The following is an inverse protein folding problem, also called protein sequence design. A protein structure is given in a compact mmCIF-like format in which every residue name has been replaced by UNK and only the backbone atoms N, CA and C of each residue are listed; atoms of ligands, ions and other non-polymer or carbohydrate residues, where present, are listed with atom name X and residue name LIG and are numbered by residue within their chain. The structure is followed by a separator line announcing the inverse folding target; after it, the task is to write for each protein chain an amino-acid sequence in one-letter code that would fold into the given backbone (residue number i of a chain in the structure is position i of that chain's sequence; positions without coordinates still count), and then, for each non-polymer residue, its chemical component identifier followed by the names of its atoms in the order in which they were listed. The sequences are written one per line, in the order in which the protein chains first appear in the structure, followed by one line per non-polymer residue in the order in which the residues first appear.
data_IF_540729070803
#
_entry.id   IF_540729070803
#
_cell.length_a   1.000
_cell.length_b   1.000
_cell.length_c   1.000
_cell.angle_alpha   90.00
_cell.angle_beta   90.00
_cell.angle_gamma   90.00
#
_symmetry.space_group_name_H-M   'P 1'
#
loop_
_entity.id
_entity.type
_entity.pdbx_description
1 polymer ?
#
# COMPACT_ATOMS: atom_id res chain seq x y z
N UNK A 1 -8.03 -13.78 7.53
CA UNK A 1 -7.66 -13.84 6.07
C UNK A 1 -6.43 -14.73 5.77
N UNK A 2 -5.88 -14.59 4.64
CA UNK A 2 -4.76 -15.33 4.60
C UNK A 2 -3.73 -14.20 3.93
N UNK A 3 -2.44 -14.88 4.50
CA UNK A 3 -1.45 -13.72 4.11
C UNK A 3 -1.01 -13.86 2.79
N UNK A 4 -0.44 -12.76 2.18
CA UNK A 4 -0.31 -13.22 0.56
C UNK A 4 -0.75 -12.12 0.01
N UNK A 5 -0.72 -12.03 -1.33
CA UNK A 5 -1.15 -11.04 -2.72
C UNK A 5 -2.37 -10.83 -2.63
N UNK A 6 -2.79 -9.74 -2.80
CA UNK A 6 -4.34 -9.44 -2.93
C UNK A 6 -4.65 -8.58 -4.18
N UNK A 7 -5.19 -9.03 -4.73
CA UNK A 7 -5.28 -8.71 -6.17
C UNK A 7 -6.58 -7.28 -6.13
N UNK A 8 -6.63 -7.01 -7.25
CA UNK A 8 -7.85 -5.55 -7.74
C UNK A 8 -8.85 -6.55 -7.57
N UNK A 9 -9.90 -5.98 -7.37
CA UNK A 9 -11.60 -6.65 -7.36
C UNK A 9 -11.27 -8.14 -6.44
N UNK A 10 -10.41 -8.61 -5.67
CA UNK A 10 -10.84 -9.74 -4.72
C UNK A 10 -11.86 -9.15 -3.58
N UNK A 11 -12.10 -10.20 -2.85
CA UNK A 11 -12.98 -9.43 -1.91
C UNK A 11 -12.72 -8.95 -1.16
N UNK A 12 -11.49 -9.01 -0.79
CA UNK A 12 -10.62 -7.94 0.63
C UNK A 12 -10.21 -6.60 -0.39
N UNK A 13 -10.08 -6.78 -1.96
CA UNK A 13 -9.95 -5.82 -2.70
C UNK A 13 -11.23 -4.73 -2.76
N UNK A 14 -12.05 -5.52 -2.77
CA UNK A 14 -13.90 -4.84 -2.82
C UNK A 14 -13.89 -3.97 -1.62
N UNK A 15 -13.64 -4.36 -0.32
CA UNK A 15 -13.76 -4.16 1.25
C UNK A 15 -13.31 -2.61 1.12
N UNK A 16 -12.07 -2.53 0.77
CA UNK A 16 -10.92 -1.38 0.53
C UNK A 16 -10.98 -0.65 -0.48
N UNK A 17 -11.96 -0.74 -1.30
CA UNK A 17 -11.82 0.30 -2.37
C UNK A 17 -10.75 -0.14 -3.29
N UNK A 18 -9.94 -1.47 -3.20
CA UNK A 18 -9.02 -1.64 -4.20
C UNK A 18 -9.41 -2.51 -5.22
N UNK A 19 -10.09 -1.59 -6.45
CA UNK A 19 -10.89 -1.73 -7.56
C UNK A 19 -10.32 -1.79 -8.70
N UNK A 20 -10.41 -2.40 -10.35
CA UNK A 20 -10.23 -2.19 -11.82
C UNK A 20 -10.65 -0.71 -11.93
N UNK A 21 -11.75 -0.54 -11.41
CA UNK A 21 -12.54 0.66 -12.03
C UNK A 21 -11.31 2.12 -11.36
N UNK A 22 -10.41 1.96 -10.27
CA UNK A 22 -9.92 3.01 -9.79
C UNK A 22 -8.37 2.86 -9.75
N UNK A 23 -7.93 1.60 -9.66
CA UNK A 23 -6.64 1.32 -10.32
C UNK A 23 -5.83 0.39 -11.28
N UNK A 24 -5.00 -0.02 -11.54
CA UNK A 24 -4.55 -0.74 -12.70
C UNK A 24 -2.84 -1.04 -12.45
N UNK A 25 -2.81 -2.64 -13.02
CA UNK A 25 -1.79 -2.90 -12.83
C UNK A 25 -0.97 -2.86 -11.35
N UNK A 26 -1.80 -3.18 -10.56
CA UNK A 26 -1.32 -3.12 -8.95
C UNK A 26 -2.03 -4.24 -8.06
N UNK A 27 -0.84 -4.28 -7.27
CA UNK A 27 -1.11 -5.63 -6.05
C UNK A 27 -1.00 -4.89 -4.81
N UNK A 28 -1.68 -5.99 -3.71
CA UNK A 28 -1.27 -5.35 -2.27
C UNK A 28 -0.65 -6.79 -1.77
N UNK A 29 0.14 -6.65 -0.61
CA UNK A 29 0.54 -7.68 -0.05
C UNK A 29 0.35 -7.87 1.41
N UNK A 30 -0.51 -8.73 1.92
CA UNK A 30 -0.57 -8.61 3.38
C UNK A 30 0.24 -9.60 4.09
N UNK A 31 0.76 -9.26 5.32
CA UNK A 31 1.42 -10.24 6.30
C UNK A 31 0.88 -9.47 7.43
N UNK A 32 0.39 -10.61 8.16
CA UNK A 32 -0.30 -10.18 9.24
C UNK A 32 -1.13 -9.04 9.34
N UNK A 33 -0.63 -8.38 10.70
CA UNK A 33 -1.41 -6.94 10.57
C UNK A 33 -1.32 -6.02 9.62
N UNK A 34 -0.08 -6.11 8.55
CA UNK A 34 0.23 -5.06 7.71
C UNK A 34 -0.19 -5.61 6.33
N UNK A 35 -0.42 -4.66 5.79
CA UNK A 35 -0.72 -4.16 4.67
C UNK A 35 0.45 -3.48 3.46
N UNK A 36 0.96 -4.17 2.27
CA UNK A 36 2.39 -3.69 1.61
C UNK A 36 2.24 -3.48 0.30
N UNK A 37 2.05 -2.19 -0.01
CA UNK A 37 1.61 -1.53 -1.31
C UNK A 37 3.14 -1.17 -2.40
N UNK A 38 3.34 -2.40 -3.02
CA UNK A 38 4.65 -2.56 -3.40
C UNK A 38 4.31 -1.44 -5.20
N UNK A 39 2.92 -1.75 -5.73
CA UNK A 39 3.05 -0.84 -7.07
C UNK A 39 1.61 -0.60 -6.44
N UNK A 40 1.26 0.39 -7.22
CA UNK A 40 -0.05 1.04 -7.36
C UNK A 40 -0.23 2.03 -8.17
N UNK A 41 -1.15 2.14 -8.93
CA UNK A 41 -1.55 2.83 -10.35
C UNK A 41 -2.84 3.74 -10.30
N UNK A 42 -3.09 4.42 -10.10
CA UNK A 42 -4.49 5.17 -10.04
C UNK A 42 -4.96 5.49 -11.06
N UNK A 43 -5.69 5.16 -12.13
CA UNK A 43 -6.73 5.20 -13.39
C UNK A 43 -6.68 6.87 -13.75
N UNK A 44 -7.08 7.77 -12.55
CA UNK A 44 -7.03 9.05 -12.47
C UNK A 44 -6.22 9.77 -11.59
N UNK A 45 -5.50 10.20 -11.69
CA UNK A 45 -5.08 11.24 -10.57
C UNK A 45 -6.05 12.53 -10.08
N UNK A 46 -5.67 12.87 -9.09
CA UNK A 46 -6.21 13.90 -7.95
C UNK A 46 -7.63 13.55 -7.68
N UNK A 47 -8.23 12.24 -7.97
CA UNK A 47 -9.44 11.73 -7.77
C UNK A 47 -9.26 11.38 -6.08
N UNK A 48 -8.08 11.28 -5.23
CA UNK A 48 -8.26 11.38 -4.20
C UNK A 48 -7.86 9.38 -3.53
N UNK A 49 -7.98 8.53 -4.41
CA UNK A 49 -7.71 7.36 -4.91
C UNK A 49 -7.02 6.46 -3.90
N UNK A 50 -6.11 7.01 -4.17
CA UNK A 50 -5.10 6.16 -3.27
C UNK A 50 -5.07 6.70 -1.29
N UNK A 51 -5.58 8.02 -1.57
CA UNK A 51 -6.09 8.27 0.12
C UNK A 51 -7.33 7.95 0.50
N UNK A 52 -8.28 6.85 -0.11
CA UNK A 52 -8.99 6.81 0.46
C UNK A 52 -8.64 5.07 0.57
N UNK A 53 -7.91 4.40 -0.44
CA UNK A 53 -7.51 3.21 -0.30
C UNK A 53 -6.69 3.08 1.30
N UNK A 54 -5.60 3.69 1.51
CA UNK A 54 -5.08 4.21 2.90
C UNK A 54 -5.94 4.05 4.06
N UNK A 55 -6.65 5.24 4.05
CA UNK A 55 -8.43 5.57 5.17
C UNK A 55 -8.54 4.36 5.08
N UNK A 56 -9.51 2.90 4.07
CA UNK A 56 -9.86 2.16 4.01
C UNK A 56 -9.23 1.01 4.77
N UNK A 57 -7.95 0.64 4.50
CA UNK A 57 -7.19 0.38 5.24
C UNK A 57 -6.80 0.14 6.65
N UNK A 58 -6.42 1.66 7.53
CA UNK A 58 -6.48 1.94 8.53
C UNK A 58 -7.82 1.96 9.33
N UNK A 59 -9.36 1.98 8.87
CA UNK A 59 -10.34 1.65 9.32
C UNK A 59 -10.78 0.68 9.75
N UNK A 60 -10.04 -0.60 8.95
CA UNK A 60 -10.14 -1.78 9.43
C UNK A 60 -9.08 -3.05 10.61
N UNK A 61 -8.20 -1.84 11.12
CA UNK A 61 -6.84 -1.56 11.93
C UNK A 61 -5.72 -2.30 11.70
N UNK A 62 -5.55 -2.26 10.42
CA UNK A 62 -3.70 -2.79 9.99
C UNK A 62 -3.22 -1.41 9.37
N UNK A 63 -1.72 -2.16 9.55
CA UNK A 63 -1.01 -1.13 9.05
C UNK A 63 -0.17 -1.19 7.52
N UNK A 64 0.00 0.20 7.50
CA UNK A 64 -0.14 0.28 5.89
C UNK A 64 1.50 0.61 5.77
N UNK A 65 1.98 -0.29 4.90
CA UNK A 65 4.02 -0.18 4.58
C UNK A 65 4.07 0.31 3.30
N UNK A 66 4.58 0.96 2.82
CA UNK A 66 5.49 1.69 1.23
C UNK A 66 7.26 1.15 1.06
N UNK A 67 7.21 -0.04 0.65
CA UNK A 67 8.76 0.09 0.40
C UNK A 67 9.14 0.94 -0.26
N UNK A 68 10.27 1.58 0.05
CA UNK A 68 11.20 2.67 -0.97
C UNK A 68 10.35 2.99 -2.22
N UNK A 69 9.38 4.21 -1.64
CA UNK A 69 8.47 5.01 -2.26
C UNK A 69 9.80 5.87 -3.56
N UNK A 70 8.99 5.52 -4.50
CA UNK A 70 9.73 6.73 -5.79
C UNK A 70 8.92 8.03 -6.37
N UNK A 71 9.46 8.52 -7.20
CA UNK A 71 8.76 9.73 -7.81
C UNK A 71 7.19 10.22 -6.83
N UNK A 72 6.16 10.79 -7.36
CA UNK A 72 4.56 10.91 -6.88
C UNK A 72 4.94 10.45 -5.39
N UNK A 73 5.22 8.68 -5.28
CA UNK A 73 4.42 8.00 -4.08
C UNK A 73 5.86 8.98 -2.86
N UNK A 74 6.59 9.04 -3.26
CA UNK A 74 7.55 9.81 -1.98
C UNK A 74 7.09 10.93 -1.55
N UNK A 75 6.76 11.61 -2.23
CA UNK A 75 6.20 13.08 -2.11
C UNK A 75 4.69 12.84 -1.23
N UNK A 76 3.95 11.65 -1.78
CA UNK A 76 2.71 11.56 -0.78
C UNK A 76 3.20 10.91 0.39
N UNK A 77 3.75 10.11 0.35
CA UNK A 77 3.97 9.52 2.15
C UNK A 77 4.36 9.85 3.01
N UNK A 78 5.06 11.33 2.77
CA UNK A 78 5.74 12.32 3.71
C UNK A 78 4.08 13.24 3.86
N UNK A 79 3.39 13.66 3.40
CA UNK A 79 2.23 14.40 3.17
C UNK A 79 1.24 13.88 3.98
N UNK A 80 0.88 12.46 4.00
CA UNK A 80 -0.01 11.91 4.41
C UNK A 80 0.35 11.04 5.81
N UNK A 81 1.96 11.75 6.07
CA UNK A 81 2.46 11.75 7.86
C UNK A 81 2.94 10.03 7.91
N UNK A 82 3.31 9.35 6.73
CA UNK A 82 4.17 8.01 7.17
C UNK A 82 5.32 7.90 7.76
N UNK A 83 5.79 7.45 8.62
CA UNK A 83 6.94 7.04 8.94
C UNK A 83 8.07 6.47 8.47
N UNK A 84 9.17 6.88 8.17
CA UNK A 84 10.57 6.17 7.35
C UNK A 84 10.94 5.68 8.48
N UNK A 85 11.41 3.63 8.35
CA UNK A 85 11.44 2.80 8.62
C UNK A 85 12.94 2.59 8.23
N UNK A 86 13.46 1.56 8.56
CA UNK A 86 14.93 0.67 8.12
C UNK A 86 14.69 -0.65 8.28
N UNK A 87 14.12 -1.35 7.77
CA UNK A 87 14.00 -3.31 7.97
C UNK A 87 14.96 -3.45 7.26
N UNK A 88 15.21 -4.76 7.50
CA UNK A 88 15.43 -6.27 6.92
C UNK A 88 15.28 -6.87 5.88
N UNK A 89 15.67 -7.01 4.89
CA UNK A 89 14.87 -7.63 3.90
C UNK A 89 15.68 -8.66 3.89
N UNK A 90 15.16 -10.34 4.29
CA UNK A 90 15.93 -11.25 3.34
C UNK A 90 16.31 -11.75 1.73
N UNK A 91 15.71 -11.18 1.04
CA UNK A 91 15.23 -11.04 -0.44
C UNK A 91 16.92 -10.00 -0.73
N UNK A 92 16.72 -9.04 -0.31
CA UNK A 92 18.08 -8.40 -0.37
C UNK A 92 19.22 -8.28 0.41
N UNK A 93 18.84 -9.47 1.67
CA UNK A 93 20.43 -10.00 2.29
C UNK A 93 20.91 -8.33 3.53
N UNK A 94 20.14 -6.91 3.24
CA UNK A 94 19.91 -5.60 3.48
C UNK A 94 19.08 -5.33 3.91
N UNK A 95 18.94 -4.20 4.69
CA UNK A 95 18.08 -3.30 5.20
C UNK A 95 17.83 -2.45 4.15
N UNK A 96 16.41 -2.19 4.25
CA UNK A 96 15.68 -1.63 2.75
C UNK A 96 14.74 -0.31 3.82
N UNK A 97 14.44 0.78 3.12
CA UNK A 97 13.78 1.64 3.01
C UNK A 97 12.13 1.50 3.45
N UNK A 98 11.29 1.57 4.13
CA UNK A 98 10.02 1.22 4.43
C UNK A 98 9.34 2.40 5.33
N UNK A 99 8.01 3.06 4.35
CA UNK A 99 7.54 3.60 5.19
C UNK A 99 6.38 3.66 5.48
N UNK A 100 5.73 3.51 6.90
CA UNK A 100 4.70 2.97 7.66
C UNK A 100 4.06 3.83 8.25
N UNK A 101 2.39 3.55 8.55
CA UNK A 101 1.24 4.58 9.16
C UNK A 101 0.52 3.56 10.01
#
# INVERSE_FOLDING_TARGET
MKDGIKELDSPFGKEIGFTSDKFQASWLWKKGNRIMISIIWAKKEGKGYFTELIKNIKDRGYEVAIPTPIGLTEILVRKWGFTKTMEFSKEFNDYVEVWVK
#
